data_IF_746115678342
#
_entry.id   IF_746115678342
#
_cell.length_a   1.000
_cell.length_b   1.000
_cell.length_c   1.000
_cell.angle_alpha   90.00
_cell.angle_beta   90.00
_cell.angle_gamma   90.00
#
_symmetry.space_group_name_H-M   'P 1'
#
loop_
_entity.id
_entity.type
_entity.pdbx_description
1 polymer ?
#
# COMPACT_ATOMS: atom_id res chain seq x y z
N UNK A 1 -11.01 4.19 7.62
CA UNK A 1 -11.03 3.76 5.84
C UNK A 1 -12.57 3.89 5.92
N UNK A 2 -13.23 3.23 6.51
CA UNK A 2 -15.14 3.34 6.90
C UNK A 2 -15.86 4.78 6.43
N UNK A 3 -15.59 5.24 7.39
CA UNK A 3 -15.67 6.49 7.91
C UNK A 3 -15.15 7.58 6.89
N UNK A 4 -14.24 7.82 6.00
CA UNK A 4 -13.41 8.05 5.21
C UNK A 4 -14.56 8.14 3.76
N UNK A 5 -15.17 6.81 3.61
CA UNK A 5 -15.52 6.58 2.49
C UNK A 5 -17.35 6.76 2.09
N UNK A 6 -17.25 7.16 3.47
CA UNK A 6 -19.16 8.02 3.82
C UNK A 6 -19.25 8.72 2.82
N UNK A 7 -20.89 8.50 1.90
CA UNK A 7 -21.48 7.83 2.35
C UNK A 7 -21.63 6.67 1.51
N UNK A 8 -20.24 6.22 0.72
CA UNK A 8 -19.97 4.66 -0.27
C UNK A 8 -19.28 3.65 0.80
N UNK A 9 -20.18 2.61 0.70
CA UNK A 9 -18.75 1.65 0.92
C UNK A 9 -17.77 1.42 0.49
N UNK A 10 -16.79 1.15 0.68
CA UNK A 10 -15.26 1.34 0.36
C UNK A 10 -14.72 0.72 -0.81
N UNK A 11 -15.87 -0.78 -1.29
CA UNK A 11 -15.83 -1.52 -2.42
C UNK A 11 -16.62 -1.03 -3.58
N UNK A 12 -17.82 -0.01 -3.37
CA UNK A 12 -18.45 0.62 -4.35
C UNK A 12 -17.52 1.91 -4.74
N UNK A 13 -17.22 2.21 -3.93
CA UNK A 13 -15.73 3.77 -3.90
C UNK A 13 -14.70 3.03 -4.88
N UNK A 14 -14.40 1.93 -4.72
CA UNK A 14 -12.89 1.55 -5.35
C UNK A 14 -13.55 1.48 -6.62
N UNK A 15 -14.51 0.49 -6.91
CA UNK A 15 -15.39 0.27 -8.25
C UNK A 15 -15.44 1.29 -9.15
N UNK A 16 -16.16 2.47 -8.37
CA UNK A 16 -16.43 3.59 -9.15
C UNK A 16 -15.23 4.05 -9.71
N UNK A 17 -14.12 4.52 -8.78
CA UNK A 17 -12.91 5.19 -8.56
C UNK A 17 -11.88 4.19 -10.17
N UNK A 18 -11.94 3.36 -9.98
CA UNK A 18 -11.37 2.57 -11.47
C UNK A 18 -12.54 2.33 -12.61
N UNK A 19 -13.46 2.26 -12.56
CA UNK A 19 -14.24 1.80 -13.54
C UNK A 19 -14.94 3.84 -14.17
N UNK A 20 -15.11 4.85 -13.80
CA UNK A 20 -14.64 5.94 -14.27
C UNK A 20 -13.81 6.15 -14.93
N UNK A 21 -12.89 5.63 -15.09
CA UNK A 21 -11.81 6.01 -16.20
C UNK A 21 -12.32 5.56 -17.48
N UNK A 22 -12.70 5.84 -18.63
CA UNK A 22 -13.49 5.00 -20.13
C UNK A 22 -11.87 4.32 -20.64
N UNK A 23 -11.07 4.45 -20.18
CA UNK A 23 -9.78 3.19 -20.35
C UNK A 23 -9.87 2.28 -20.04
N UNK A 24 -10.69 2.05 -18.85
CA UNK A 24 -10.80 1.09 -18.05
C UNK A 24 -12.28 0.17 -18.30
N UNK A 25 -11.87 -0.73 -19.11
CA UNK A 25 -13.08 -1.76 -19.41
C UNK A 25 -14.02 -3.22 -18.96
N UNK A 26 -13.16 -2.85 -17.94
CA UNK A 26 -13.16 -4.59 -17.33
C UNK A 26 -12.06 -4.04 -15.66
N UNK A 27 -12.78 -4.89 -14.42
CA UNK A 27 -12.06 -4.86 -13.22
C UNK A 27 -12.14 -6.21 -13.02
N UNK A 28 -10.97 -7.01 -11.89
CA UNK A 28 -11.28 -8.20 -11.79
C UNK A 28 -11.76 -7.86 -9.84
N UNK A 29 -12.35 -8.88 -9.40
CA UNK A 29 -12.93 -8.14 -8.11
C UNK A 29 -12.57 -9.62 -7.73
N UNK A 30 -12.92 -9.24 -6.11
CA UNK A 30 -12.72 -10.72 -5.03
C UNK A 30 -13.76 -9.96 -4.04
N UNK A 31 -14.57 -11.66 -3.87
CA UNK A 31 -15.34 -11.43 -2.44
C UNK A 31 -15.03 -12.38 -1.17
N UNK A 32 -15.12 -11.58 -0.29
CA UNK A 32 -14.96 -12.31 0.59
C UNK A 32 -16.49 -13.16 1.63
N UNK A 33 -17.39 -12.63 1.19
CA UNK A 33 -18.56 -13.01 1.27
C UNK A 33 -19.59 -12.81 0.12
N UNK A 34 -20.76 -13.20 -0.06
CA UNK A 34 -21.85 -13.06 -1.30
C UNK A 34 -22.27 -11.88 -0.92
N UNK A 35 -22.24 -10.78 -0.12
CA UNK A 35 -22.99 -9.41 0.10
C UNK A 35 -22.39 -8.56 -0.73
N UNK A 36 -20.37 -9.27 -0.54
CA UNK A 36 -19.80 -8.40 -1.19
C UNK A 36 -19.96 -7.97 -2.83
N UNK A 37 -20.42 -9.07 -3.80
CA UNK A 37 -20.86 -9.42 -4.73
C UNK A 37 -22.12 -7.89 -5.35
N UNK A 38 -23.19 -8.04 -4.24
CA UNK A 38 -24.26 -6.99 -4.36
C UNK A 38 -23.61 -5.65 -4.72
N UNK A 39 -22.47 -5.45 -3.73
CA UNK A 39 -21.92 -4.38 -3.94
C UNK A 39 -21.24 -3.42 -4.86
N UNK A 40 -20.39 -4.85 -5.51
CA UNK A 40 -19.87 -4.48 -6.99
C UNK A 40 -21.06 -4.40 -7.80
N UNK A 41 -22.22 -4.88 -8.08
CA UNK A 41 -23.64 -4.58 -8.79
C UNK A 41 -23.73 -3.07 -8.20
N UNK A 42 -23.68 -2.81 -7.05
CA UNK A 42 -24.59 -1.48 -6.23
C UNK A 42 -23.61 -0.10 -7.43
N UNK A 43 -22.12 -0.85 -7.40
CA UNK A 43 -20.89 0.47 -7.67
C UNK A 43 -21.29 0.63 -9.43
N UNK A 44 -21.50 -0.55 -10.57
CA UNK A 44 -22.10 -0.65 -11.75
C UNK A 44 -23.42 -0.17 -11.74
N UNK A 45 -24.36 0.22 -11.40
CA UNK A 45 -25.53 0.82 -11.35
C UNK A 45 -25.75 2.43 -11.28
N UNK A 46 -24.41 2.28 -10.60
CA UNK A 46 -24.26 3.93 -10.27
C UNK A 46 -23.04 4.73 -11.12
N UNK A 47 -22.78 3.86 -12.10
CA UNK A 47 -21.13 4.41 -13.17
C UNK A 47 -21.72 5.77 -13.40
N UNK A 48 -23.15 6.39 -14.25
CA UNK A 48 -23.39 7.65 -14.47
C UNK A 48 -23.35 8.85 -13.22
N UNK A 49 -23.03 8.53 -12.33
CA UNK A 49 -23.13 9.62 -11.18
C UNK A 49 -21.57 9.66 -10.48
N UNK A 50 -20.36 8.15 -10.89
CA UNK A 50 -19.49 8.39 -10.24
C UNK A 50 -18.33 9.21 -9.79
N UNK A 51 -18.43 10.53 -10.98
CA UNK A 51 -17.80 11.34 -11.09
C UNK A 51 -18.36 12.30 -9.47
N UNK A 52 -19.71 12.70 -9.00
CA UNK A 52 -19.93 13.24 -8.28
C UNK A 52 -19.81 12.68 -7.06
N UNK A 53 -19.80 10.92 -7.30
CA UNK A 53 -19.59 10.47 -5.47
C UNK A 53 -18.58 10.42 -5.19
N UNK A 54 -17.16 10.26 -5.90
CA UNK A 54 -16.33 9.92 -5.34
C UNK A 54 -15.33 11.20 -4.94
N UNK A 55 -15.62 12.10 -5.97
CA UNK A 55 -14.91 13.66 -5.73
C UNK A 55 -14.72 14.09 -3.89
N UNK A 56 -16.19 13.98 -3.43
CA UNK A 56 -15.79 14.46 -2.05
C UNK A 56 -14.75 13.11 -1.33
N UNK A 57 -15.14 12.37 -1.46
CA UNK A 57 -14.31 10.72 -0.61
C UNK A 57 -12.57 10.68 -1.22
N UNK A 58 -12.43 11.33 -2.80
CA UNK A 58 -11.31 11.31 -2.72
C UNK A 58 -10.46 12.55 -2.01
N UNK A 59 -11.40 13.82 -1.93
CA UNK A 59 -10.76 14.68 -1.27
C UNK A 59 -10.48 14.73 0.13
N UNK A 60 -11.24 13.84 0.84
CA UNK A 60 -11.20 13.41 2.44
C UNK A 60 -10.09 12.64 2.31
N UNK A 61 -10.04 11.21 1.18
CA UNK A 61 -8.47 10.50 1.75
C UNK A 61 -7.12 11.48 1.82
N UNK A 62 -7.07 12.81 0.48
CA UNK A 62 -6.21 13.47 0.37
C UNK A 62 -6.06 14.03 1.35
N UNK A 63 -6.84 14.85 2.28
CA UNK A 63 -6.47 15.71 3.81
C UNK A 63 -6.15 14.69 4.06
N UNK A 64 -6.64 13.62 4.48
CA UNK A 64 -6.21 12.40 5.44
C UNK A 64 -4.83 12.12 5.64
N UNK A 65 -4.08 11.62 4.56
CA UNK A 65 -2.78 11.23 3.84
C UNK A 65 -2.38 12.98 4.12
N UNK A 66 -2.65 13.73 3.72
CA UNK A 66 -1.64 14.98 4.25
C UNK A 66 -1.32 15.67 5.92
N UNK A 67 -2.61 15.37 6.86
CA UNK A 67 -2.45 15.10 7.87
C UNK A 67 -1.78 14.54 8.54
N UNK A 68 -1.51 13.09 8.35
CA UNK A 68 -0.76 12.19 8.54
C UNK A 68 0.80 12.27 8.32
N UNK A 69 0.87 12.21 7.01
CA UNK A 69 2.25 11.93 6.21
C UNK A 69 2.98 13.29 5.75
N UNK A 70 2.05 14.18 5.63
CA UNK A 70 2.63 15.90 5.27
C UNK A 70 2.74 15.97 3.84
N UNK A 71 2.52 17.10 2.97
CA UNK A 71 2.87 17.41 1.61
C UNK A 71 4.43 16.88 1.21
N UNK A 72 5.48 17.39 2.00
CA UNK A 72 6.68 17.00 1.72
C UNK A 72 7.22 15.60 1.50
N UNK A 73 6.32 14.82 2.34
CA UNK A 73 6.79 13.36 2.16
C UNK A 73 5.63 12.60 1.32
N UNK A 74 4.54 13.09 0.84
CA UNK A 74 3.53 12.67 0.03
C UNK A 74 4.44 12.98 -1.14
N UNK A 75 4.77 13.96 -1.62
CA UNK A 75 5.65 14.55 -2.64
C UNK A 75 6.70 13.91 -2.88
N UNK A 76 7.27 13.72 -2.22
CA UNK A 76 8.90 12.96 -2.97
C UNK A 76 9.38 11.45 -1.97
N UNK A 77 8.53 10.45 -1.14
CA UNK A 77 8.52 10.05 -0.42
C UNK A 77 9.34 8.07 -0.94
N UNK A 78 8.91 8.68 -2.49
CA UNK A 78 9.97 7.52 -3.38
C UNK A 78 11.03 8.41 -4.25
N UNK A 79 11.27 9.25 -4.27
CA UNK A 79 12.50 10.06 -4.54
C UNK A 79 14.13 9.32 -4.17
N UNK A 80 14.77 8.74 -5.17
CA UNK A 80 15.81 8.30 -5.15
C UNK A 80 15.97 6.93 -4.14
N UNK A 81 14.89 6.36 -4.12
CA UNK A 81 14.53 4.63 -3.75
C UNK A 81 15.79 3.66 -4.54
N UNK A 82 16.50 3.22 -3.86
CA UNK A 82 17.04 1.85 -4.83
C UNK A 82 16.07 1.02 -5.57
N UNK A 83 16.69 0.13 -6.10
CA UNK A 83 15.68 -0.66 -6.41
C UNK A 83 15.87 -2.11 -5.60
N UNK A 84 15.31 -3.25 -5.46
CA UNK A 84 15.02 -3.93 -3.94
C UNK A 84 16.51 -5.34 -4.42
N UNK A 85 16.80 -5.24 -5.64
CA UNK A 85 17.98 -6.25 -6.24
C UNK A 85 19.68 -5.57 -5.68
N UNK A 86 19.38 -4.34 -5.47
CA UNK A 86 20.16 -3.74 -5.11
C UNK A 86 20.51 -3.15 -3.53
N UNK A 87 18.96 -2.95 -3.01
CA UNK A 87 19.32 -2.88 -1.68
C UNK A 87 19.76 -4.02 -0.61
N UNK A 88 20.53 -3.44 0.49
CA UNK A 88 20.98 -4.58 1.22
C UNK A 88 19.71 -5.63 1.77
N UNK A 89 20.15 -6.88 2.07
CA UNK A 89 19.03 -8.27 2.12
C UNK A 89 18.08 -7.72 1.19
N UNK A 90 18.16 -7.14 0.18
CA UNK A 90 17.26 -7.28 -1.26
C UNK A 90 15.86 -6.79 -0.61
N UNK A 91 16.04 -5.74 0.25
CA UNK A 91 14.37 -5.32 0.95
C UNK A 91 13.76 -4.15 -0.17
N UNK A 92 12.84 -4.45 -0.54
CA UNK A 92 11.65 -3.51 -0.85
C UNK A 92 11.35 -2.09 -0.86
N UNK A 93 11.74 -1.54 -0.20
CA UNK A 93 12.37 -0.38 0.02
C UNK A 93 10.88 0.21 -0.26
N UNK A 94 10.36 0.43 -1.87
CA UNK A 94 9.23 1.44 -2.48
C UNK A 94 7.73 0.50 -2.28
N UNK A 95 8.21 -0.78 -2.31
CA UNK A 95 6.82 -1.61 -1.13
C UNK A 95 6.48 -0.78 -0.12
N UNK A 96 7.42 -0.85 0.90
CA UNK A 96 7.47 -1.46 2.28
C UNK A 96 7.26 0.55 2.83
N UNK A 97 7.63 1.32 2.24
CA UNK A 97 7.11 2.85 2.13
C UNK A 97 5.57 3.01 1.56
N UNK A 98 5.17 2.68 0.87
CA UNK A 98 4.12 2.69 0.39
C UNK A 98 2.85 1.90 1.40
N UNK A 99 3.52 0.94 2.24
CA UNK A 99 2.49 -0.05 3.08
C UNK A 99 2.90 1.02 4.23
N UNK A 100 3.49 1.84 4.83
CA UNK A 100 3.83 2.90 5.73
C UNK A 100 2.83 3.98 5.16
N UNK A 101 2.37 4.39 3.63
CA UNK A 101 1.59 5.17 3.73
C UNK A 101 0.44 5.41 3.67
N UNK A 102 -0.03 3.71 3.34
CA UNK A 102 -0.96 3.43 3.37
C UNK A 102 -1.86 3.09 5.12
N UNK A 103 -1.28 2.93 5.51
CA UNK A 103 -1.00 2.56 7.30
C UNK A 103 -1.21 3.72 7.99
N UNK A 104 -0.81 5.42 7.82
CA UNK A 104 -0.90 6.22 8.37
C UNK A 104 -1.25 6.76 8.39
N UNK A 105 -1.93 7.00 6.28
CA UNK A 105 -2.99 7.74 6.03
C UNK A 105 -4.33 7.16 6.57
N UNK A 106 -4.98 6.04 6.41
CA UNK A 106 -6.30 5.00 6.31
C UNK A 106 -6.37 4.12 7.00
N UNK A 107 -4.96 3.58 7.88
CA UNK A 107 -4.98 2.68 8.82
C UNK A 107 -5.69 1.64 8.13
N UNK A 108 -4.97 0.92 7.03
CA UNK A 108 -5.44 -0.03 6.73
C UNK A 108 -4.40 -1.34 6.53
N UNK A 109 -3.88 -1.86 7.77
CA UNK A 109 -3.44 -2.67 8.60
C UNK A 109 -3.41 -4.13 8.53
N UNK A 110 -4.86 -5.00 8.40
CA UNK A 110 -5.29 -5.66 7.72
C UNK A 110 -4.46 -6.27 6.29
N UNK A 111 -4.45 -5.28 5.30
CA UNK A 111 -4.50 -5.02 4.04
C UNK A 111 -2.36 -4.91 4.29
N UNK A 112 -1.88 -3.90 4.78
CA UNK A 112 -0.58 -4.16 4.60
C UNK A 112 -0.13 -5.28 5.05
N UNK A 113 -0.41 -5.84 6.65
CA UNK A 113 -0.21 -6.78 7.10
C UNK A 113 0.00 -7.86 5.78
N UNK A 114 -0.92 -8.40 5.20
CA UNK A 114 -1.08 -8.98 4.13
C UNK A 114 -0.31 -9.03 3.21
N UNK A 115 0.41 -7.61 2.75
CA UNK A 115 1.06 -7.83 1.54
C UNK A 115 2.31 -7.71 2.12
N UNK A 116 3.45 -7.12 3.11
CA UNK A 116 4.19 -7.58 3.83
C UNK A 116 4.61 -9.27 4.32
N UNK A 117 3.90 -9.49 4.48
CA UNK A 117 4.10 -10.34 4.64
C UNK A 117 4.59 -11.93 3.08
N UNK A 118 3.62 -11.03 1.98
CA UNK A 118 4.18 -11.72 1.01
C UNK A 118 5.34 -11.26 0.38
N UNK A 119 6.09 -10.21 0.77
CA UNK A 119 7.64 -10.22 0.18
C UNK A 119 8.69 -10.90 1.14
N UNK A 120 9.21 -11.61 -0.31
CA UNK A 120 10.19 -13.15 0.39
C UNK A 120 9.79 -14.00 0.11
N UNK A 121 8.38 -14.38 0.33
CA UNK A 121 7.71 -15.66 -0.32
C UNK A 121 8.28 -16.24 -1.77
N UNK A 122 8.84 -15.57 -2.73
CA UNK A 122 9.13 -15.94 -3.91
C UNK A 122 8.17 -15.75 -5.29
N UNK A 123 7.38 -14.95 -4.61
CA UNK A 123 6.05 -14.34 -5.35
C UNK A 123 6.58 -13.06 -6.35
N UNK A 124 6.49 -13.22 -7.74
CA UNK A 124 6.55 -12.44 -8.68
C UNK A 124 6.06 -10.69 -8.72
N UNK A 125 4.99 -10.58 -7.71
CA UNK A 125 4.35 -9.40 -7.48
C UNK A 125 4.45 -8.47 -6.53
N UNK A 126 5.26 -9.45 -5.72
CA UNK A 126 6.13 -9.19 -4.26
C UNK A 126 7.25 -9.25 -4.12
N UNK A 127 8.15 -8.77 -4.98
CA UNK A 127 9.93 -8.82 -5.26
C UNK A 127 10.30 -9.14 -4.30
N UNK A 128 11.60 -9.38 -3.80
CA UNK A 128 11.94 -8.81 -2.43
C UNK A 128 12.03 -9.15 -1.32
N UNK A 129 12.46 -9.03 -0.40
CA UNK A 129 12.34 -8.89 1.15
C UNK A 129 11.71 -7.93 1.86
N UNK A 130 11.21 -8.31 2.88
CA UNK A 130 10.67 -7.22 3.61
C UNK A 130 10.90 -6.74 4.99
N UNK A 131 10.47 -5.86 6.06
CA UNK A 131 12.07 -5.38 7.07
C UNK A 131 12.23 -6.24 7.77
N UNK A 132 12.02 -7.89 7.48
CA UNK A 132 12.13 -8.57 8.72
C UNK A 132 13.88 -8.73 8.32
N UNK A 133 14.55 -8.63 7.08
CA UNK A 133 15.39 -8.62 6.94
C UNK A 133 16.50 -7.82 7.51
N UNK A 134 15.98 -6.81 8.25
CA UNK A 134 16.99 -6.37 8.94
C UNK A 134 17.40 -6.58 10.09
N UNK A 135 18.16 -7.47 10.18
CA UNK A 135 18.47 -8.30 11.53
C UNK A 135 20.45 -8.32 11.90
N UNK A 136 20.91 -8.79 12.31
CA UNK A 136 22.17 -8.15 13.13
C UNK A 136 22.96 -8.74 11.70
N UNK A 137 22.64 -9.31 10.36
CA UNK A 137 23.55 -9.15 9.23
C UNK A 137 23.78 -7.68 8.58
N UNK A 138 22.26 -7.14 8.67
CA UNK A 138 22.53 -5.89 8.14
C UNK A 138 22.81 -4.69 8.74
N UNK A 139 24.28 -4.12 8.52
CA UNK A 139 24.02 -3.06 9.03
C UNK A 139 22.97 -1.94 8.82
N UNK A 140 23.06 -0.67 9.85
CA UNK A 140 22.22 0.78 9.42
C UNK A 140 23.02 1.74 8.78
N UNK A 141 24.26 1.31 8.67
CA UNK A 141 25.13 2.43 7.43
C UNK A 141 25.46 1.86 6.30
N UNK A 142 24.97 0.24 6.32
CA UNK A 142 24.84 -0.33 4.84
C UNK A 142 23.19 0.25 4.24
N UNK A 143 22.45 0.38 5.11
CA UNK A 143 20.96 0.90 4.58
C UNK A 143 21.16 2.47 4.42
N UNK A 144 21.88 3.10 5.11
CA UNK A 144 22.08 4.33 4.68
C UNK A 144 22.37 4.91 3.35
N UNK A 145 23.77 4.02 3.14
CA UNK A 145 24.37 4.43 1.95
C UNK A 145 23.85 3.90 0.45
N UNK A 146 23.61 2.91 0.63
CA UNK A 146 21.82 2.57 -0.24
C UNK A 146 20.41 3.73 -0.47
N UNK A 147 20.28 4.50 0.49
CA UNK A 147 19.53 5.71 0.71
C UNK A 147 20.52 6.99 0.39
N UNK A 148 21.58 6.92 0.11
CA UNK A 148 21.97 8.07 -0.28
C UNK A 148 21.44 9.05 -1.26
N UNK A 149 20.74 8.84 -2.01
CA UNK A 149 19.64 9.93 -3.18
C UNK A 149 18.73 10.15 -2.13
N UNK A 150 18.29 9.69 -1.72
CA UNK A 150 16.66 9.88 -0.96
C UNK A 150 16.79 11.37 -0.21
N UNK A 151 15.80 11.90 -0.36
CA UNK A 151 15.59 12.98 0.70
C UNK A 151 15.18 12.78 2.29
N UNK A 152 14.89 11.26 2.41
CA UNK A 152 14.20 10.77 3.31
C UNK A 152 15.05 9.96 3.86
N UNK A 153 16.90 9.78 3.59
CA UNK A 153 17.51 8.82 3.98
C UNK A 153 17.37 8.48 5.23
N UNK A 154 17.33 9.60 6.15
CA UNK A 154 17.81 9.38 8.08
C UNK A 154 16.01 8.78 8.67
N UNK A 155 15.36 9.38 7.80
CA UNK A 155 13.82 8.66 8.13
C UNK A 155 13.81 7.12 8.05
N UNK A 156 13.87 6.54 6.72
CA UNK A 156 13.46 5.21 6.54
C UNK A 156 13.84 4.41 7.36
N UNK A 157 15.56 4.34 7.95
CA UNK A 157 15.78 3.38 8.52
C UNK A 157 14.57 3.15 9.86
N UNK A 158 13.88 4.04 10.62
CA UNK A 158 12.91 4.77 11.66
C UNK A 158 11.83 3.83 11.16
N UNK A 159 11.41 4.05 9.47
CA UNK A 159 10.14 3.59 9.67
C UNK A 159 10.15 2.07 9.17
N UNK A 160 10.74 1.53 8.62
CA UNK A 160 11.18 0.36 8.44
C UNK A 160 11.04 -0.86 9.59
N UNK A 161 11.79 -0.08 10.68
CA UNK A 161 11.55 -0.83 12.11
C UNK A 161 10.16 -0.98 12.61
N UNK A 162 9.46 0.05 12.42
CA UNK A 162 8.17 0.46 12.75
C UNK A 162 7.20 -1.37 11.94
N UNK A 163 7.25 -0.70 10.73
CA UNK A 163 7.16 -1.68 10.27
C UNK A 163 7.40 -3.33 10.67
N UNK A 164 8.23 -3.42 10.60
CA UNK A 164 8.82 -4.74 11.16
C UNK A 164 8.05 -4.94 12.82
N UNK A 165 8.03 -4.43 13.70
CA UNK A 165 7.23 -4.66 14.87
C UNK A 165 5.66 -4.41 14.66
N UNK A 166 5.09 -3.73 13.63
CA UNK A 166 3.74 -4.09 13.66
C UNK A 166 3.20 -4.71 12.61
N UNK A 167 4.02 -5.13 11.82
CA UNK A 167 3.54 -6.44 10.75
C UNK A 167 4.05 -7.45 10.94
N UNK A 168 5.06 -7.58 11.51
CA UNK A 168 6.20 -9.43 11.53
C UNK A 168 4.85 -10.03 11.51
N UNK A 169 5.36 -11.09 11.11
CA UNK A 169 4.92 -12.89 11.41
C UNK A 169 4.78 -13.98 10.62
N UNK A 170 4.32 -14.83 10.74
CA UNK A 170 4.65 -15.67 9.73
C UNK A 170 4.44 -15.53 8.36
N UNK A 171 5.30 -15.75 7.67
CA UNK A 171 5.18 -15.69 6.03
C UNK A 171 3.86 -16.70 5.67
N UNK A 172 3.29 -16.03 4.90
CA UNK A 172 1.84 -17.10 4.12
C UNK A 172 2.52 -16.68 3.00
N UNK A 173 2.31 -18.30 2.29
CA UNK A 173 2.73 -18.80 0.97
C UNK A 173 1.56 -18.35 0.06
N UNK A 174 1.46 -18.18 -1.17
CA UNK A 174 0.44 -17.89 -1.86
C UNK A 174 -0.33 -19.50 -2.01
N UNK A 175 -1.34 -20.07 -2.10
CA UNK A 175 -1.74 -20.85 -3.00
C UNK A 175 -1.77 -21.25 -4.19
N UNK A 176 -1.10 -20.37 -4.49
CA UNK A 176 -1.07 -20.11 -6.26
C UNK A 176 0.62 -20.87 -6.16
N UNK A 177 1.41 -21.04 -5.88
CA UNK A 177 2.60 -21.47 -5.66
C UNK A 177 2.86 -22.92 -5.53
N UNK A 178 1.93 -24.12 -6.01
CA UNK A 178 2.08 -25.09 -6.12
C UNK A 178 2.05 -25.83 -7.32
#
# INVERSE_FOLDING_TARGET
MLELCDPLHPIVFNDLFCLRDPRVHTISVGASCPGDLDLHLEAVSRLDEAADLIAPVEQRLQQAAKNALGDDWLGSWSQGLPSWEITPGEINLPILLWLHNLLEAWDLESYARARYRLLGSGGHWFAGSNADALDDRISESQLLEALASSPWRDRIPGILRTLKQRLAGESKMRLSSV
#
